data_IF_520850888036
#
_entry.id   IF_520850888036
#
_cell.length_a   1.000
_cell.length_b   1.000
_cell.length_c   1.000
_cell.angle_alpha   90.00
_cell.angle_beta   90.00
_cell.angle_gamma   90.00
#
_symmetry.space_group_name_H-M   'P 1'
#
loop_
_entity.id
_entity.type
_entity.pdbx_description
1 polymer ?
#
# COMPACT_ATOMS: atom_id res chain seq x y z
N UNK A 1 11.84 -15.85 35.58
CA UNK A 1 10.21 -16.54 35.36
C UNK A 1 10.09 -15.63 34.08
N UNK A 2 10.49 -15.81 32.96
CA UNK A 2 10.39 -14.61 31.78
C UNK A 2 8.47 -15.01 31.62
N UNK A 3 7.74 -13.68 31.64
CA UNK A 3 6.74 -13.61 31.48
C UNK A 3 6.07 -13.99 29.85
N UNK A 4 5.01 -15.41 30.34
CA UNK A 4 5.39 -16.30 28.89
C UNK A 4 3.92 -15.02 27.50
N UNK A 5 3.96 -14.35 28.20
CA UNK A 5 2.85 -13.59 27.13
C UNK A 5 2.22 -12.30 27.35
N UNK A 6 3.74 -11.51 26.47
CA UNK A 6 3.94 -10.26 26.76
C UNK A 6 2.88 -9.56 25.38
N UNK A 7 1.61 -9.01 25.39
CA UNK A 7 1.26 -8.24 24.16
C UNK A 7 1.49 -6.85 24.96
N UNK A 8 1.78 -6.25 24.38
CA UNK A 8 1.94 -4.47 24.06
C UNK A 8 0.61 -4.43 23.79
N UNK A 9 -0.52 -3.11 24.82
CA UNK A 9 -1.54 -2.70 23.93
C UNK A 9 -0.51 -1.47 23.34
N UNK A 10 -0.38 -1.24 21.55
CA UNK A 10 -0.23 -0.82 20.51
C UNK A 10 -1.36 -0.10 19.61
N UNK A 11 -1.18 1.12 19.47
CA UNK A 11 -2.09 1.44 18.46
C UNK A 11 -0.99 1.81 16.85
N UNK A 12 -1.34 1.76 16.15
CA UNK A 12 -0.60 2.53 14.63
C UNK A 12 -0.60 3.75 14.80
N UNK A 13 0.33 4.27 13.88
CA UNK A 13 0.32 5.56 13.86
C UNK A 13 -0.49 5.94 12.84
N UNK A 14 -1.29 6.97 12.73
CA UNK A 14 -2.16 7.34 11.59
C UNK A 14 -1.37 7.66 10.32
N UNK A 15 0.00 8.34 10.23
CA UNK A 15 0.75 8.26 9.18
C UNK A 15 2.16 7.91 9.44
N UNK A 16 2.99 7.07 8.59
CA UNK A 16 4.37 6.91 8.61
C UNK A 16 5.01 7.66 7.31
N UNK A 17 5.75 8.64 7.15
CA UNK A 17 6.38 9.29 6.28
C UNK A 17 7.45 8.41 6.24
N UNK A 18 7.71 7.99 5.06
CA UNK A 18 9.00 7.71 4.38
C UNK A 18 9.57 8.57 4.10
N UNK A 19 11.05 8.84 4.76
CA UNK A 19 11.85 10.22 4.41
C UNK A 19 13.33 9.42 3.71
N UNK A 20 13.51 8.36 3.52
CA UNK A 20 14.63 7.40 3.03
C UNK A 20 14.46 6.29 1.93
N UNK A 21 15.18 6.20 1.17
CA UNK A 21 15.54 5.70 0.01
C UNK A 21 15.48 3.82 0.57
N UNK A 22 15.96 3.44 1.67
CA UNK A 22 16.48 2.41 1.72
C UNK A 22 14.83 1.35 2.25
N UNK A 23 14.10 2.53 2.84
CA UNK A 23 13.09 2.13 3.59
C UNK A 23 11.66 1.86 2.55
N UNK A 24 12.14 3.27 1.58
CA UNK A 24 11.42 2.73 0.11
C UNK A 24 11.45 1.86 -0.79
N UNK A 25 12.86 1.14 -0.90
CA UNK A 25 13.40 -0.10 -1.74
C UNK A 25 12.71 -1.00 -1.14
N UNK A 26 12.55 -1.32 0.37
CA UNK A 26 11.85 -2.43 1.23
C UNK A 26 10.42 -2.40 0.59
N UNK A 27 9.84 -1.72 0.29
CA UNK A 27 8.22 -1.84 0.20
C UNK A 27 8.34 -1.76 -1.27
N UNK A 28 9.54 -1.79 -2.33
CA UNK A 28 9.52 -1.84 -3.94
C UNK A 28 9.15 -2.91 -4.06
N UNK A 29 9.70 -4.18 -3.13
CA UNK A 29 9.17 -5.89 -3.35
C UNK A 29 7.79 -6.10 -3.25
N UNK A 30 7.44 -7.10 -4.01
CA UNK A 30 6.04 -7.62 -4.43
C UNK A 30 5.76 -8.10 -3.23
N UNK A 31 6.62 -9.55 -2.94
CA UNK A 31 6.07 -9.89 -1.48
C UNK A 31 6.34 -8.70 0.02
N UNK A 32 6.98 -8.20 0.27
CA UNK A 32 6.84 -7.15 0.92
C UNK A 32 5.54 -6.21 0.97
N UNK A 33 5.56 -6.01 0.09
CA UNK A 33 4.11 -4.55 -0.55
C UNK A 33 3.30 -5.51 -0.22
N UNK A 34 2.59 -6.98 -0.50
CA UNK A 34 1.18 -7.62 -0.40
C UNK A 34 1.32 -7.89 1.31
N UNK A 35 2.87 -8.30 2.08
CA UNK A 35 2.31 -8.44 3.54
C UNK A 35 1.84 -7.16 4.43
N UNK A 36 2.44 -5.68 3.85
CA UNK A 36 1.75 -4.69 4.53
C UNK A 36 0.47 -4.39 4.14
N UNK A 37 0.39 -4.69 2.69
CA UNK A 37 -1.47 -4.32 2.55
C UNK A 37 -2.32 -5.59 3.39
N UNK A 38 -1.71 -6.95 3.40
CA UNK A 38 -2.75 -7.90 4.46
C UNK A 38 -2.87 -7.36 5.76
N UNK A 39 -1.51 -6.95 6.09
CA UNK A 39 -1.74 -6.37 7.50
C UNK A 39 -2.94 -5.10 7.87
N UNK A 40 -2.25 -4.19 6.71
CA UNK A 40 -3.12 -2.90 6.93
C UNK A 40 -4.64 -3.43 6.75
N UNK A 41 -5.34 -4.28 6.34
CA UNK A 41 -7.11 -4.99 5.95
C UNK A 41 -7.02 -4.53 7.62
N UNK A 42 -6.36 -4.88 8.78
CA UNK A 42 -6.67 -5.02 10.29
C UNK A 42 -5.38 -4.44 11.07
N UNK A 43 -5.40 -3.30 10.75
CA UNK A 43 -3.92 -2.51 11.71
C UNK A 43 -3.84 -2.92 12.45
N UNK A 44 -5.49 -3.04 14.13
CA UNK A 44 -4.80 -3.19 15.26
C UNK A 44 -5.13 -4.86 15.59
N UNK A 45 -4.95 -5.92 14.59
CA UNK A 45 -4.85 -7.16 14.58
C UNK A 45 -3.22 -7.37 14.50
N UNK A 46 -3.06 -8.17 15.95
CA UNK A 46 -1.34 -8.59 15.82
C UNK A 46 -1.82 -10.36 15.10
N UNK A 47 -0.79 -10.35 14.17
CA UNK A 47 -0.73 -11.30 12.81
C UNK A 47 0.80 -12.33 13.27
N UNK A 48 0.75 -13.44 13.31
CA UNK A 48 1.64 -14.39 13.47
C UNK A 48 2.13 -14.43 12.17
N UNK A 49 3.83 -14.68 11.62
CA UNK A 49 4.20 -14.98 10.20
C UNK A 49 3.16 -16.48 10.00
N UNK A 50 2.59 -16.74 10.67
CA UNK A 50 1.77 -18.08 10.08
C UNK A 50 0.20 -17.87 9.29
N UNK A 51 -0.30 -16.94 9.97
CA UNK A 51 -1.50 -16.48 9.50
C UNK A 51 -1.09 -15.48 8.07
N UNK A 52 -0.12 -14.95 8.26
CA UNK A 52 0.56 -14.07 7.17
C UNK A 52 0.77 -14.79 5.74
N UNK A 53 1.07 -16.21 6.06
CA UNK A 53 1.77 -17.12 5.57
C UNK A 53 0.52 -17.67 4.15
N UNK A 54 -0.89 -17.91 5.59
CA UNK A 54 -1.66 -18.06 4.90
C UNK A 54 -2.39 -17.01 4.09
N UNK A 55 -2.92 -15.64 4.66
CA UNK A 55 -3.11 -15.05 3.70
C UNK A 55 -3.04 -14.27 2.50
N UNK A 56 -1.49 -14.44 2.54
CA UNK A 56 -0.76 -14.23 0.91
C UNK A 56 -0.35 -15.44 0.14
N UNK A 57 -0.64 -16.71 0.48
CA UNK A 57 -0.76 -17.86 -0.67
C UNK A 57 1.00 -18.41 -0.43
N UNK A 58 1.52 -18.11 0.77
CA UNK A 58 3.28 -18.10 0.79
C UNK A 58 3.30 -19.83 2.06
N UNK A 59 4.98 -19.94 2.55
CA UNK A 59 5.52 -20.33 3.35
C UNK A 59 5.67 -19.41 4.33
N UNK A 60 5.69 -20.18 5.62
CA UNK A 60 6.34 -19.18 6.63
C UNK A 60 7.65 -18.85 6.30
N UNK A 61 8.79 -20.21 6.13
CA UNK A 61 9.74 -19.77 6.31
C UNK A 61 10.34 -19.00 5.17
N UNK A 62 9.66 -18.69 4.45
CA UNK A 62 9.98 -17.42 3.04
C UNK A 62 9.64 -16.61 3.54
N UNK A 63 8.71 -15.78 4.46
CA UNK A 63 8.18 -15.40 5.08
C UNK A 63 9.28 -14.30 6.38
N UNK A 64 10.02 -15.28 6.82
CA UNK A 64 10.95 -14.87 8.15
C UNK A 64 11.83 -13.65 7.30
N UNK A 65 12.71 -13.43 6.57
CA UNK A 65 13.24 -13.04 5.85
C UNK A 65 12.44 -11.37 5.94
N UNK A 66 11.70 -11.96 4.89
CA UNK A 66 10.73 -10.38 4.52
C UNK A 66 10.24 -9.63 5.88
N UNK A 67 9.76 -10.31 7.43
CA UNK A 67 8.99 -9.78 7.78
C UNK A 67 10.05 -8.87 8.45
N UNK A 68 11.11 -9.51 9.16
CA UNK A 68 12.63 -8.87 9.51
C UNK A 68 13.09 -7.64 9.10
N UNK A 69 13.34 -7.45 7.44
CA UNK A 69 13.55 -6.53 7.07
C UNK A 69 12.14 -5.38 7.34
N UNK A 70 11.15 -5.56 7.06
CA UNK A 70 9.67 -4.91 7.05
C UNK A 70 10.01 -4.45 8.63
N UNK A 71 10.37 -5.17 9.88
CA UNK A 71 10.66 -4.59 11.12
C UNK A 71 11.78 -4.10 11.65
N UNK A 72 12.89 -4.04 11.04
CA UNK A 72 14.34 -2.70 10.58
C UNK A 72 13.90 -1.94 10.55
N UNK A 73 13.19 -1.63 9.11
CA UNK A 73 12.90 -0.52 8.57
C UNK A 73 11.78 0.18 9.51
N UNK A 74 10.83 -0.44 10.38
CA UNK A 74 9.97 0.60 11.08
C UNK A 74 8.65 0.61 10.34
N UNK A 75 8.73 -0.81 9.40
CA UNK A 75 7.26 -0.33 8.71
C UNK A 75 6.11 -1.83 9.34
N UNK A 76 6.91 -2.34 10.59
CA UNK A 76 6.11 -3.03 11.01
C UNK A 76 6.62 -3.18 12.55
N UNK A 77 5.72 -3.52 13.58
CA UNK A 77 6.47 -3.68 14.60
C UNK A 77 5.85 -5.07 15.88
N UNK A 78 6.58 -5.51 16.59
CA UNK A 78 6.48 -6.46 17.46
C UNK A 78 5.46 -6.43 18.41
N UNK A 79 4.17 -6.46 18.75
CA UNK A 79 3.28 -6.30 19.31
C UNK A 79 3.44 -7.43 20.45
N UNK A 80 3.59 -8.34 20.29
CA UNK A 80 3.76 -9.37 21.32
C UNK A 80 4.40 -10.44 20.93
N UNK A 81 4.84 -11.61 22.03
CA UNK A 81 5.07 -12.71 21.78
C UNK A 81 4.98 -13.89 22.75
N UNK A 82 4.57 -15.30 21.80
CA UNK A 82 4.48 -16.56 23.07
C UNK A 82 5.12 -17.22 22.52
N UNK A 83 5.33 -17.89 23.68
CA UNK A 83 6.21 -19.67 23.67
C UNK A 83 5.45 -20.28 22.75
N UNK A 84 5.55 -21.57 22.02
CA UNK A 84 4.57 -22.18 21.19
C UNK A 84 5.57 -23.55 21.09
N UNK A 85 5.47 -24.76 21.45
CA UNK A 85 6.57 -25.84 21.38
C UNK A 85 7.98 -25.56 21.85
N UNK A 86 8.33 -24.75 22.62
CA UNK A 86 9.70 -24.17 22.63
C UNK A 86 10.37 -22.73 21.80
N UNK A 87 9.26 -22.90 20.78
CA UNK A 87 9.70 -21.36 20.10
C UNK A 87 9.16 -20.10 20.24
N UNK A 88 9.78 -19.55 20.45
CA UNK A 88 9.25 -17.77 20.54
C UNK A 88 8.11 -17.56 19.35
N UNK A 89 6.95 -17.43 19.30
CA UNK A 89 6.37 -16.58 17.80
C UNK A 89 6.36 -15.25 18.08
N UNK A 90 6.46 -14.53 17.51
CA UNK A 90 6.19 -13.21 17.69
C UNK A 90 4.90 -12.68 17.09
N UNK A 91 4.57 -11.88 17.66
CA UNK A 91 3.06 -11.32 16.93
C UNK A 91 3.61 -9.27 16.35
N UNK A 92 2.86 -9.48 14.87
CA UNK A 92 3.05 -8.34 14.59
C UNK A 92 2.07 -7.21 14.09
N UNK A 93 2.04 -5.58 13.92
CA UNK A 93 1.36 -5.22 13.14
C UNK A 93 1.85 -3.94 12.70
N UNK A 94 1.00 -3.29 12.01
CA UNK A 94 2.04 -2.13 11.23
C UNK A 94 1.93 -1.32 11.80
N UNK A 95 3.20 -0.37 11.19
CA UNK A 95 3.72 0.69 12.56
C UNK A 95 2.82 1.91 12.01
N UNK A 96 1.27 1.99 11.11
CA UNK A 96 1.16 3.23 10.72
C UNK A 96 -0.38 2.68 9.75
N UNK A 97 -1.52 3.47 10.12
CA UNK A 97 -2.63 3.02 9.60
C UNK A 97 -2.18 3.50 7.52
N UNK A 98 -1.67 4.90 7.49
CA UNK A 98 -0.76 4.99 6.39
C UNK A 98 0.46 4.86 6.10
N UNK A 99 1.00 5.22 4.63
CA UNK A 99 2.45 5.18 4.23
C UNK A 99 2.43 6.29 3.34
N UNK A 100 3.34 7.37 3.64
CA UNK A 100 3.32 8.50 2.55
C UNK A 100 4.79 8.27 2.29
N UNK A 101 5.43 8.69 1.16
CA UNK A 101 6.78 8.91 0.91
C UNK A 101 7.19 10.57 0.71
N UNK A 102 8.21 10.88 1.51
CA UNK A 102 8.61 12.39 1.56
C UNK A 102 8.48 12.46 0.08
N UNK A 103 8.59 13.80 -0.40
CA UNK A 103 8.79 14.60 -1.56
C UNK A 103 10.41 14.57 -2.07
N UNK A 104 11.33 15.12 -0.80
CA UNK A 104 12.43 15.66 -0.64
C UNK A 104 13.51 14.73 -1.13
N UNK A 105 12.86 13.13 -1.05
CA UNK A 105 13.45 11.87 -2.19
C UNK A 105 13.76 12.11 -3.61
N UNK A 106 12.39 12.90 -3.89
CA UNK A 106 12.92 13.12 -5.58
C UNK A 106 13.15 14.54 -6.07
N UNK A 107 13.42 15.20 -4.92
CA UNK A 107 13.77 16.20 -5.45
C UNK A 107 15.48 16.54 -5.91
N UNK A 108 16.20 15.57 -5.09
CA UNK A 108 17.75 15.74 -5.28
C UNK A 108 17.52 15.41 -7.10
N UNK A 109 16.79 14.81 -7.51
CA UNK A 109 17.37 14.38 -9.23
C UNK A 109 18.25 13.04 -9.23
N UNK A 110 18.32 12.31 -7.96
CA UNK A 110 19.02 10.96 -7.84
C UNK A 110 18.53 10.10 -9.30
N UNK A 111 18.91 9.24 -9.74
CA UNK A 111 18.54 8.67 -10.63
C UNK A 111 18.58 6.75 -9.37
N UNK A 112 18.76 6.70 -8.81
CA UNK A 112 17.99 5.98 -8.18
C UNK A 112 16.88 5.92 -7.11
N UNK A 113 17.14 7.34 -6.63
CA UNK A 113 15.57 7.75 -6.13
C UNK A 113 14.24 7.50 -7.56
N UNK A 114 14.76 7.89 -8.12
CA UNK A 114 14.01 7.38 -10.04
C UNK A 114 13.58 6.37 -10.31
N UNK A 115 14.41 5.42 -10.34
CA UNK A 115 13.92 3.95 -10.41
C UNK A 115 13.32 3.30 -9.36
N UNK A 116 13.48 3.42 -7.66
CA UNK A 116 13.60 3.11 -6.60
C UNK A 116 11.77 3.56 -7.20
N UNK A 117 11.12 5.07 -6.69
CA UNK A 117 9.87 5.40 -7.45
C UNK A 117 9.23 4.70 -8.57
N UNK A 118 9.89 4.24 -9.45
CA UNK A 118 9.33 3.64 -11.11
C UNK A 118 9.20 1.88 -10.13
N UNK A 119 9.85 1.25 -9.63
CA UNK A 119 9.82 -0.39 -8.80
C UNK A 119 8.58 -0.60 -8.22
N UNK A 120 8.49 1.01 -7.37
CA UNK A 120 7.46 0.86 -5.98
C UNK A 120 5.83 1.38 -7.09
N UNK A 121 5.78 2.02 -7.81
CA UNK A 121 4.46 2.05 -9.00
C UNK A 121 4.18 1.11 -9.36
N UNK A 122 5.46 0.14 -10.02
CA UNK A 122 5.00 -0.79 -10.91
C UNK A 122 4.42 -1.99 -10.03
N UNK A 123 4.67 -2.16 -8.88
CA UNK A 123 4.41 -3.13 -7.71
C UNK A 123 3.26 -2.95 -7.44
N UNK A 124 2.81 -1.46 -6.95
CA UNK A 124 1.61 -0.98 -6.73
C UNK A 124 0.46 -1.41 -7.80
N UNK A 125 1.12 -1.27 -8.81
CA UNK A 125 0.01 -1.11 -10.61
C UNK A 125 -0.51 -2.87 -10.84
N UNK A 126 1.07 -3.52 -10.47
CA UNK A 126 0.81 -4.79 -10.50
C UNK A 126 -0.01 -5.85 -9.98
N UNK A 127 0.49 -5.02 -8.03
CA UNK A 127 -0.34 -6.27 -7.34
C UNK A 127 -2.06 -5.78 -7.86
N UNK A 128 -2.64 -4.68 -7.34
CA UNK A 128 -3.73 -3.85 -8.01
C UNK A 128 -4.51 -4.81 -9.17
N UNK A 129 -3.60 -4.76 -9.91
CA UNK A 129 -4.05 -5.76 -11.39
C UNK A 129 -4.31 -7.57 -11.17
N UNK A 130 -3.13 -7.83 -9.90
CA UNK A 130 -3.35 -9.36 -9.41
C UNK A 130 -4.38 -9.49 -8.94
N UNK A 131 -4.78 -8.45 -7.78
CA UNK A 131 -6.12 -8.66 -6.99
C UNK A 131 -7.34 -8.50 -7.78
N UNK A 132 -7.35 -7.56 -8.67
CA UNK A 132 -8.59 -7.28 -9.54
C UNK A 132 -9.43 -8.83 -10.48
N UNK A 133 -7.94 -9.35 -11.26
CA UNK A 133 -8.15 -10.48 -11.88
C UNK A 133 -8.27 -11.80 -10.80
N UNK A 134 -7.99 -11.64 -9.48
CA UNK A 134 -8.39 -12.83 -8.29
C UNK A 134 -9.95 -12.72 -8.04
N UNK A 135 -9.82 -11.41 -7.58
CA UNK A 135 -11.82 -11.05 -7.56
C UNK A 135 -12.96 -11.81 -8.57
N UNK A 136 -12.65 -10.80 -9.67
CA UNK A 136 -12.94 -11.50 -10.83
C UNK A 136 -12.85 -13.17 -10.76
N UNK A 137 -12.16 -13.77 -11.01
CA UNK A 137 -12.15 -15.16 -10.92
C UNK A 137 -12.51 -16.01 -9.67
N UNK A 138 -12.91 -15.84 -8.59
CA UNK A 138 -13.74 -16.22 -7.34
C UNK A 138 -14.69 -16.01 -7.44
N UNK A 139 -15.26 -14.94 -8.50
CA UNK A 139 -17.18 -14.50 -8.71
C UNK A 139 -16.83 -13.68 -7.87
N UNK A 140 -16.19 -13.21 -7.10
CA UNK A 140 -16.94 -11.73 -5.89
C UNK A 140 -17.35 -10.36 -6.38
N UNK A 141 -16.59 -10.06 -7.97
CA UNK A 141 -16.45 -9.18 -8.20
C UNK A 141 -16.41 -9.37 -9.49
N UNK A 142 -16.98 -8.07 -10.44
CA UNK A 142 -17.62 -8.29 -11.90
C UNK A 142 -17.20 -6.88 -12.60
N UNK A 143 -16.74 -6.54 -13.69
CA UNK A 143 -16.45 -5.77 -14.81
C UNK A 143 -17.25 -4.91 -15.45
N UNK A 144 -18.51 -5.83 -15.08
CA UNK A 144 -20.21 -5.30 -15.58
C UNK A 144 -21.14 -5.42 -14.73
N UNK A 145 -21.35 -3.82 -15.05
CA UNK A 145 -23.17 -3.91 -13.73
C UNK A 145 -24.06 -4.71 -14.32
N UNK A 146 -24.31 -6.06 -14.51
CA UNK A 146 -25.84 -6.20 -14.32
C UNK A 146 -26.91 -5.54 -13.04
N UNK A 147 -27.84 -5.15 -13.46
CA UNK A 147 -28.67 -5.02 -12.84
C UNK A 147 -28.95 -6.10 -11.67
N UNK A 148 -28.83 -6.95 -10.69
CA UNK A 148 -29.66 -7.30 -10.35
C UNK A 148 -28.76 -9.01 -10.04
N UNK A 149 -27.42 -8.83 -10.18
CA UNK A 149 -26.60 -10.15 -9.29
C UNK A 149 -26.24 -9.51 -8.07
N UNK A 150 -27.00 -10.23 -6.96
CA UNK A 150 -26.34 -9.39 -5.60
C UNK A 150 -25.24 -9.93 -5.08
N UNK A 151 -24.90 -11.29 -5.93
CA UNK A 151 -23.62 -11.81 -5.30
C UNK A 151 -22.11 -11.21 -5.47
N UNK A 152 -22.38 -10.06 -7.14
CA UNK A 152 -20.82 -10.00 -7.15
C UNK A 152 -20.84 -8.73 -7.13
N UNK A 153 -19.93 -7.89 -6.67
CA UNK A 153 -19.62 -6.37 -6.80
C UNK A 153 -19.05 -5.30 -7.50
N UNK A 154 -19.42 -4.53 -7.92
CA UNK A 154 -18.96 -4.19 -9.61
C UNK A 154 -17.92 -3.49 -8.87
N UNK A 155 -16.67 -3.73 -9.92
CA UNK A 155 -15.49 -3.07 -9.83
C UNK A 155 -15.83 -1.43 -10.63
N UNK A 156 -15.60 -0.44 -9.81
CA UNK A 156 -15.01 0.75 -10.53
C UNK A 156 -14.11 0.90 -10.75
N UNK A 157 -13.87 1.15 -12.28
CA UNK A 157 -12.78 1.40 -13.29
C UNK A 157 -13.32 2.22 -13.94
N UNK A 158 -12.21 3.45 -13.71
CA UNK A 158 -12.22 4.52 -14.65
C UNK A 158 -10.93 5.30 -14.90
N UNK A 159 -10.76 5.64 -16.29
CA UNK A 159 -9.87 6.40 -16.48
C UNK A 159 -9.90 7.63 -17.61
N UNK A 160 -9.91 8.68 -17.26
CA UNK A 160 -10.30 10.25 -17.65
C UNK A 160 -9.16 11.18 -18.06
N UNK A 161 -9.55 12.08 -18.90
CA UNK A 161 -8.88 13.14 -19.20
C UNK A 161 -9.24 14.37 -19.30
N UNK A 162 -9.03 15.42 -18.68
CA UNK A 162 -9.07 16.73 -18.32
C UNK A 162 -8.15 17.94 -18.53
N UNK A 163 -8.93 18.95 -18.93
CA UNK A 163 -7.87 20.41 -18.78
C UNK A 163 -8.09 21.14 -17.77
N UNK A 164 -7.73 21.14 -16.95
CA UNK A 164 -7.62 22.14 -15.66
C UNK A 164 -7.21 22.98 -15.17
N UNK A 165 -7.42 24.40 -15.00
CA UNK A 165 -6.57 25.33 -14.57
C UNK A 165 -5.84 25.13 -13.25
N UNK A 166 -4.54 25.48 -12.60
CA UNK A 166 -4.20 24.63 -11.32
C UNK A 166 -4.80 25.20 -10.42
N UNK A 167 -5.74 26.53 -10.00
CA UNK A 167 -6.96 26.36 -8.93
C UNK A 167 -7.55 25.18 -8.98
N UNK A 168 -8.35 24.83 -10.09
CA UNK A 168 -9.30 23.37 -10.20
C UNK A 168 -8.59 22.41 -9.86
N UNK A 169 -7.11 22.11 -10.28
CA UNK A 169 -6.29 20.86 -9.97
C UNK A 169 -6.53 20.81 -8.65
N UNK A 170 -5.98 22.08 -7.94
CA UNK A 170 -5.95 21.64 -6.60
C UNK A 170 -7.02 21.98 -5.56
N UNK A 171 -8.12 22.19 -6.08
CA UNK A 171 -9.59 22.25 -5.64
C UNK A 171 -9.77 20.30 -5.49
N UNK A 172 -9.71 19.79 -7.10
CA UNK A 172 -9.83 18.51 -7.18
C UNK A 172 -9.22 17.45 -6.63
N UNK A 173 -8.04 18.07 -6.06
CA UNK A 173 -6.77 17.33 -5.14
C UNK A 173 -7.65 16.94 -3.80
N UNK A 174 -7.99 18.17 -3.56
CA UNK A 174 -8.22 17.84 -1.66
C UNK A 174 -9.21 17.16 -2.04
N UNK A 175 -10.69 17.35 -2.42
CA UNK A 175 -11.82 16.81 -2.95
C UNK A 175 -11.10 15.04 -2.66
N UNK A 176 -10.23 14.89 -3.46
CA UNK A 176 -9.97 13.21 -3.51
C UNK A 176 -8.63 12.83 -2.46
N UNK A 177 -8.44 13.67 -1.95
CA UNK A 177 -7.82 13.52 -0.39
C UNK A 177 -9.09 12.99 0.42
N UNK A 178 -10.50 14.14 0.36
CA UNK A 178 -11.22 13.57 1.48
C UNK A 178 -11.94 12.39 1.87
N UNK A 179 -12.40 12.39 -0.40
CA UNK A 179 -12.55 11.04 -0.24
C UNK A 179 -11.64 9.16 0.28
N UNK A 180 -10.88 9.84 -0.03
CA UNK A 180 -9.48 8.92 0.65
C UNK A 180 -9.89 8.65 1.96
N UNK A 181 -9.68 9.82 2.84
CA UNK A 181 -10.29 9.66 4.05
C UNK A 181 -11.02 9.12 4.48
N UNK A 182 -12.26 9.96 3.76
CA UNK A 182 -13.62 8.92 4.38
C UNK A 182 -13.14 7.52 3.98
N UNK A 183 -12.68 6.86 2.91
CA UNK A 183 -12.71 5.12 2.74
C UNK A 183 -11.87 4.34 4.03
N UNK A 184 -11.06 5.48 4.24
CA UNK A 184 -9.82 5.03 5.63
C UNK A 184 -10.76 4.74 6.77
N UNK A 185 -11.29 5.79 7.47
CA UNK A 185 -12.47 5.78 8.76
C UNK A 185 -13.02 4.68 8.82
N UNK A 186 -12.44 3.39 9.00
CA UNK A 186 -13.12 2.14 9.25
C UNK A 186 -14.32 3.10 10.99
N UNK A 187 -15.70 2.84 10.92
CA UNK A 187 -15.79 2.81 12.32
C UNK A 187 -15.73 1.90 12.84
N UNK A 188 -15.40 2.05 14.32
CA UNK A 188 -15.48 1.06 15.17
C UNK A 188 -16.64 0.48 15.82
N UNK A 189 -17.13 -0.32 14.92
CA UNK A 189 -18.56 -0.85 15.14
C UNK A 189 -17.44 -2.32 16.17
N UNK A 190 -18.78 -2.70 16.94
CA UNK A 190 -19.02 -4.49 17.87
C UNK A 190 -18.40 -5.38 16.50
N UNK A 191 -17.93 -6.56 17.40
CA UNK A 191 -17.84 -7.88 17.09
C UNK A 191 -18.96 -7.89 15.58
N UNK A 192 -20.55 -7.59 16.23
CA UNK A 192 -21.85 -8.05 15.24
C UNK A 192 -21.39 -6.91 14.06
N UNK A 193 -21.20 -5.88 13.77
CA UNK A 193 -21.00 -4.84 12.82
C UNK A 193 -19.85 -5.57 11.89
N UNK A 194 -18.59 -6.24 12.43
CA UNK A 194 -17.90 -6.73 11.39
C UNK A 194 -17.84 -7.88 10.61
N UNK A 195 -19.42 -8.61 10.97
CA UNK A 195 -19.12 -9.92 9.75
C UNK A 195 -20.30 -9.61 8.59
N UNK A 196 -20.64 -8.59 8.41
CA UNK A 196 -21.20 -7.89 7.43
C UNK A 196 -20.18 -6.86 6.58
N UNK A 197 -18.91 -7.11 7.08
CA UNK A 197 -17.73 -6.15 5.86
C UNK A 197 -17.07 -6.55 5.17
N UNK A 198 -16.89 -6.59 4.18
CA UNK A 198 -15.57 -7.26 3.31
C UNK A 198 -14.60 -5.88 2.86
N UNK A 199 -13.55 -6.90 2.58
CA UNK A 199 -12.28 -5.86 2.53
C UNK A 199 -12.52 -5.25 0.67
N UNK A 200 -12.10 -4.12 0.88
CA UNK A 200 -12.38 -3.33 -0.60
C UNK A 200 -10.84 -2.70 -0.27
N UNK A 201 -10.12 -2.34 -1.94
CA UNK A 201 -8.95 -1.89 -1.88
C UNK A 201 -9.44 -0.76 -2.80
N UNK A 202 -8.95 0.42 -2.72
CA UNK A 202 -9.25 1.93 -3.39
C UNK A 202 -7.66 2.28 -3.80
N UNK A 203 -7.64 2.39 -5.50
CA UNK A 203 -5.90 2.98 -5.85
C UNK A 203 -6.56 4.32 -6.41
N UNK A 204 -6.12 5.48 -5.79
CA UNK A 204 -6.15 7.01 -7.03
C UNK A 204 -4.88 7.43 -7.70
N UNK A 205 -4.78 7.93 -8.43
CA UNK A 205 -3.58 8.60 -9.05
C UNK A 205 -4.46 9.62 -9.87
N UNK A 206 -4.24 10.86 -9.52
CA UNK A 206 -4.28 12.54 -10.08
C UNK A 206 -2.73 12.78 -10.34
N UNK A 207 -2.47 12.89 -11.45
CA UNK A 207 -1.07 13.60 -12.07
C UNK A 207 -1.42 14.52 -14.00
N UNK A 208 -0.47 15.28 -13.62
CA UNK A 208 -0.47 16.24 -14.66
C UNK A 208 0.38 14.78 -16.05
N UNK A 209 -0.60 14.80 -16.94
CA UNK A 209 -0.35 14.52 -18.19
C UNK A 209 1.14 15.32 -19.03
N UNK A 210 1.52 14.62 -19.47
CA UNK A 210 2.43 14.95 -20.71
C UNK A 210 2.25 15.68 -21.83
N UNK A 211 1.70 16.45 -22.82
CA UNK A 211 1.10 16.51 -23.62
C UNK A 211 2.47 16.16 -25.06
N UNK A 212 1.82 15.31 -26.00
CA UNK A 212 2.42 15.43 -27.58
C UNK A 212 3.34 16.54 -27.75
N UNK A 213 2.84 17.88 -27.66
CA UNK A 213 3.67 19.02 -28.06
C UNK A 213 4.84 19.58 -27.10
N UNK A 214 4.97 18.94 -26.28
CA UNK A 214 5.75 19.37 -24.76
C UNK A 214 7.35 18.31 -24.87
N UNK A 215 7.16 16.84 -25.21
CA UNK A 215 7.86 15.53 -25.64
C UNK A 215 8.57 16.39 -26.80
N UNK A 216 7.90 16.45 -27.80
CA UNK A 216 8.95 17.17 -28.91
C UNK A 216 9.68 18.73 -28.41
N UNK A 217 9.37 19.35 -28.01
CA UNK A 217 10.52 20.57 -27.09
C UNK A 217 11.54 20.56 -26.31
N UNK A 218 11.01 19.16 -25.56
CA UNK A 218 12.22 18.83 -24.56
C UNK A 218 13.14 17.70 -25.23
N UNK A 219 12.83 17.04 -26.26
CA UNK A 219 13.46 16.05 -26.89
C UNK A 219 14.80 17.15 -27.99
N UNK A 220 14.01 18.59 -28.47
CA UNK A 220 14.84 19.41 -29.04
C UNK A 220 15.96 19.90 -28.31
N UNK A 221 15.81 20.18 -27.05
CA UNK A 221 16.86 20.96 -26.42
C UNK A 221 18.27 20.53 -26.23
N UNK A 222 19.59 21.16 -27.15
CA UNK A 222 20.55 20.48 -27.21
C UNK A 222 21.00 20.51 -25.36
N UNK A 223 21.47 19.30 -25.23
CA UNK A 223 22.61 19.19 -23.62
C UNK A 223 23.60 19.93 -24.47
N UNK A 224 23.49 21.50 -23.25
CA UNK A 224 24.69 22.25 -23.43
C UNK A 224 25.83 21.35 -22.59
N UNK A 225 26.72 20.98 -23.41
CA UNK A 225 27.75 20.80 -22.72
C UNK A 225 28.56 21.66 -22.38
N UNK A 226 28.23 21.87 -21.18
CA UNK A 226 29.92 22.24 -20.50
C UNK A 226 31.06 22.38 -21.14
N UNK A 227 31.65 23.28 -21.62
CA UNK A 227 32.89 23.15 -22.04
C UNK A 227 33.89 23.03 -21.26
N UNK A 228 35.49 22.44 -21.03
CA UNK A 228 36.36 22.24 -20.18
C UNK A 228 37.29 23.45 -19.27
#
# INVERSE_FOLDING_TARGET
>A
MVDENQTRDFTPAPELKIADLDTLRVLADPQRFRLVEAMATRPREAWTVKELARTVGATPTKLYYHMNLLEEHGLIVVTGSRLVSGILEKRYQVAADQLSVDRALFETGDPAANETLHTVLSTILDTTQADIRAAIKAGIASLHHEEGDPEREPIFLSKGFARLSRARAVEFRARLKDLYADFEEIPSGGARAAADRHPYSLVVAFYPVVEERTRRRRARRPVTRAAP
#
